data_IF_028886512631
#
_entry.id   IF_028886512631
#
_cell.length_a   1.000
_cell.length_b   1.000
_cell.length_c   1.000
_cell.angle_alpha   90.00
_cell.angle_beta   90.00
_cell.angle_gamma   90.00
#
_symmetry.space_group_name_H-M   'P 1'
#
loop_
_entity.id
_entity.type
_entity.pdbx_description
1 polymer ?
#
# COMPACT_ATOMS: atom_id res chain seq x y z
N UNK A 1 13.98 -80.26 48.84
CA UNK A 1 12.68 -78.88 48.47
C UNK A 1 13.99 -77.70 48.04
N UNK A 2 13.77 -77.70 46.48
CA UNK A 2 13.81 -75.80 46.07
C UNK A 2 15.23 -75.46 46.11
N UNK A 3 15.99 -74.79 45.30
CA UNK A 3 15.71 -74.98 43.48
C UNK A 3 16.66 -73.91 43.04
N UNK A 4 17.30 -73.98 41.61
CA UNK A 4 18.49 -73.27 40.68
C UNK A 4 18.55 -71.60 40.69
N UNK A 5 19.58 -70.84 41.01
CA UNK A 5 19.18 -69.77 40.40
C UNK A 5 20.64 -69.10 40.43
N UNK A 6 21.15 -69.78 38.72
CA UNK A 6 22.40 -68.55 37.93
C UNK A 6 21.73 -67.03 37.64
N UNK A 7 22.64 -66.42 38.04
CA UNK A 7 22.22 -64.96 37.75
C UNK A 7 23.69 -64.37 36.45
N UNK A 8 23.00 -64.57 35.41
CA UNK A 8 23.44 -63.70 33.70
C UNK A 8 23.61 -62.55 34.00
N UNK A 9 24.40 -61.52 34.03
CA UNK A 9 24.46 -59.83 33.60
C UNK A 9 24.68 -59.61 32.37
N UNK A 10 23.45 -59.57 31.73
CA UNK A 10 23.08 -59.12 30.44
C UNK A 10 23.19 -58.00 30.07
N UNK A 11 24.29 -57.01 28.99
CA UNK A 11 24.82 -55.65 29.15
C UNK A 11 23.46 -56.00 28.15
N UNK A 12 22.47 -55.12 28.41
CA UNK A 12 21.67 -54.38 26.98
C UNK A 12 22.46 -53.64 26.08
N UNK A 13 22.74 -53.78 24.92
CA UNK A 13 23.37 -52.93 24.17
C UNK A 13 21.88 -52.18 23.67
N UNK A 14 22.21 -50.41 23.93
CA UNK A 14 21.46 -49.23 23.20
C UNK A 14 20.73 -49.51 22.22
N UNK A 15 20.08 -49.74 21.29
CA UNK A 15 19.68 -49.50 19.94
C UNK A 15 19.99 -47.85 19.82
N UNK A 16 19.79 -47.61 18.48
CA UNK A 16 19.91 -45.79 19.13
C UNK A 16 18.23 -46.17 18.49
N UNK A 17 17.61 -45.08 18.86
CA UNK A 17 16.48 -44.32 18.99
C UNK A 17 15.95 -44.03 17.46
N UNK A 18 14.74 -44.82 16.74
CA UNK A 18 14.67 -44.79 14.72
C UNK A 18 14.03 -42.95 15.67
N UNK A 19 15.22 -42.37 14.46
CA UNK A 19 14.41 -40.82 14.15
C UNK A 19 13.00 -40.85 13.31
N UNK A 20 12.06 -40.33 14.47
CA UNK A 20 10.93 -40.36 13.91
C UNK A 20 10.46 -39.47 12.92
N UNK A 21 10.36 -40.76 11.89
CA UNK A 21 8.89 -40.41 10.58
C UNK A 21 7.92 -39.20 10.65
N UNK A 22 8.87 -37.94 10.19
CA UNK A 22 8.40 -36.76 9.64
C UNK A 22 6.78 -36.98 9.39
N UNK A 23 5.90 -36.06 9.64
CA UNK A 23 4.58 -36.37 9.35
C UNK A 23 4.17 -35.87 7.85
N UNK A 24 5.10 -35.77 6.96
CA UNK A 24 6.24 -35.33 5.26
C UNK A 24 6.47 -36.93 5.00
N UNK A 25 5.66 -37.29 3.98
CA UNK A 25 6.05 -38.55 2.83
C UNK A 25 6.49 -38.70 1.99
N UNK A 26 7.90 -37.74 2.46
CA UNK A 26 8.85 -37.11 0.94
C UNK A 26 10.28 -37.24 1.89
N UNK A 27 10.69 -37.74 1.00
CA UNK A 27 12.63 -38.23 1.12
C UNK A 27 13.00 -36.51 1.34
N UNK A 28 13.89 -36.33 2.19
CA UNK A 28 14.56 -35.28 2.04
C UNK A 28 15.31 -35.20 1.14
N UNK A 29 15.81 -33.89 0.52
CA UNK A 29 16.68 -33.53 -0.64
C UNK A 29 18.57 -34.12 -0.36
N UNK A 30 18.79 -34.13 0.53
CA UNK A 30 19.66 -35.00 1.06
C UNK A 30 20.09 -36.14 0.19
N UNK A 31 19.04 -37.00 1.37
CA UNK A 31 18.79 -38.26 0.55
C UNK A 31 18.65 -38.63 -0.54
N UNK A 32 17.86 -38.03 -1.42
CA UNK A 32 17.83 -37.80 -2.83
C UNK A 32 18.94 -37.69 -3.70
N UNK A 33 20.00 -36.82 -3.31
CA UNK A 33 21.47 -36.52 -3.61
C UNK A 33 21.94 -37.28 -3.72
N UNK A 34 22.22 -38.21 -2.29
CA UNK A 34 22.96 -39.26 -1.59
C UNK A 34 22.33 -40.44 -2.58
N UNK A 35 21.56 -40.81 -2.73
CA UNK A 35 20.71 -41.40 -4.07
C UNK A 35 21.15 -41.80 -4.83
N UNK A 36 21.06 -39.96 -5.88
CA UNK A 36 21.48 -40.07 -7.30
C UNK A 36 22.99 -40.51 -7.28
N UNK A 37 23.54 -39.95 -6.20
CA UNK A 37 24.99 -40.33 -6.58
C UNK A 37 25.78 -41.50 -6.63
N UNK A 38 24.89 -42.44 -5.82
CA UNK A 38 25.29 -43.56 -5.52
C UNK A 38 24.73 -44.48 -6.65
N UNK A 39 23.77 -44.48 -7.24
CA UNK A 39 22.92 -44.57 -8.61
C UNK A 39 24.14 -44.69 -10.13
N UNK A 40 24.70 -43.14 -9.80
CA UNK A 40 25.58 -42.40 -11.43
C UNK A 40 26.75 -43.46 -10.76
N UNK A 41 27.11 -44.09 -9.88
CA UNK A 41 28.30 -44.51 -9.45
C UNK A 41 28.07 -46.46 -9.57
N UNK A 42 27.31 -46.25 -10.23
CA UNK A 42 26.50 -47.97 -10.63
C UNK A 42 26.01 -48.99 -9.75
N UNK A 43 26.03 -48.43 -8.62
CA UNK A 43 24.81 -49.40 -7.80
C UNK A 43 23.86 -49.42 -7.88
N UNK A 44 23.15 -50.73 -7.43
CA UNK A 44 22.21 -51.33 -7.99
C UNK A 44 20.77 -50.37 -6.99
N UNK A 45 19.51 -50.70 -7.42
CA UNK A 45 18.31 -49.95 -7.22
C UNK A 45 17.90 -50.08 -5.70
N UNK A 46 18.09 -51.46 -5.54
CA UNK A 46 17.42 -52.51 -4.22
C UNK A 46 19.25 -52.14 -3.76
N UNK A 47 19.90 -51.96 -3.49
CA UNK A 47 21.21 -51.64 -2.55
C UNK A 47 21.45 -50.18 -1.72
N UNK A 48 21.10 -49.51 -2.78
CA UNK A 48 20.52 -47.93 -2.48
C UNK A 48 19.21 -47.76 -1.80
N UNK A 49 18.11 -48.53 -2.31
CA UNK A 49 16.93 -48.87 -1.28
C UNK A 49 16.88 -49.03 0.02
N UNK A 50 17.98 -50.06 0.52
CA UNK A 50 18.41 -50.98 1.65
C UNK A 50 18.94 -50.05 2.47
N UNK A 51 20.29 -49.57 1.73
CA UNK A 51 21.28 -48.46 2.70
C UNK A 51 20.34 -47.16 2.87
N UNK A 52 19.53 -46.56 1.99
CA UNK A 52 18.91 -45.47 2.46
C UNK A 52 17.48 -45.19 3.66
N UNK A 53 17.40 -46.65 3.73
CA UNK A 53 15.82 -47.47 4.28
C UNK A 53 14.60 -46.79 3.58
N UNK A 54 14.88 -46.69 2.08
CA UNK A 54 13.72 -46.41 1.86
C UNK A 54 12.94 -47.76 0.51
N UNK A 55 11.20 -47.60 0.69
CA UNK A 55 10.97 -48.48 -0.68
C UNK A 55 11.29 -48.25 -2.19
N UNK A 56 11.98 -49.54 -2.75
CA UNK A 56 12.18 -49.77 -3.58
C UNK A 56 11.68 -48.76 -5.10
N UNK A 57 10.48 -48.16 -4.74
CA UNK A 57 9.49 -47.43 -5.67
C UNK A 57 9.74 -46.50 -5.66
N UNK A 58 10.89 -45.55 -4.35
CA UNK A 58 10.90 -44.45 -4.35
C UNK A 58 11.94 -44.19 -5.16
N UNK A 59 13.02 -44.87 -4.75
CA UNK A 59 14.24 -44.88 -5.75
C UNK A 59 14.58 -45.15 -6.75
N UNK A 60 13.51 -45.97 -7.70
CA UNK A 60 13.08 -45.86 -9.11
C UNK A 60 12.34 -45.09 -9.47
N UNK A 61 11.34 -44.18 -8.61
CA UNK A 61 10.91 -42.78 -8.84
C UNK A 61 11.63 -41.50 -8.99
N UNK A 62 12.38 -41.56 -8.61
CA UNK A 62 13.47 -40.57 -8.10
C UNK A 62 14.54 -40.78 -9.22
N UNK A 63 15.18 -42.12 -9.61
CA UNK A 63 16.07 -42.35 -10.94
C UNK A 63 15.34 -41.94 -12.20
N UNK A 64 14.18 -42.12 -12.65
CA UNK A 64 12.99 -41.69 -13.60
C UNK A 64 13.45 -40.12 -14.02
N UNK A 65 12.95 -39.53 -12.62
CA UNK A 65 13.25 -37.79 -12.88
C UNK A 65 14.07 -37.52 -12.80
N UNK A 66 15.37 -38.13 -12.36
CA UNK A 66 16.28 -37.40 -12.39
C UNK A 66 17.08 -37.99 -14.24
N UNK A 67 16.99 -39.01 -14.88
CA UNK A 67 17.30 -39.34 -15.97
C UNK A 67 16.48 -38.19 -17.06
N UNK A 68 15.39 -37.82 -16.68
CA UNK A 68 14.64 -36.91 -17.80
C UNK A 68 15.17 -35.45 -17.10
N UNK A 69 14.88 -34.98 -16.17
CA UNK A 69 15.15 -33.63 -15.81
C UNK A 69 16.85 -33.15 -15.49
N UNK A 70 17.88 -34.00 -15.24
CA UNK A 70 18.77 -33.93 -14.59
C UNK A 70 18.86 -33.17 -13.03
N UNK A 71 17.72 -33.13 -12.19
CA UNK A 71 17.29 -32.69 -11.03
C UNK A 71 16.98 -33.38 -10.30
N UNK A 72 17.29 -33.39 -9.04
CA UNK A 72 16.85 -34.16 -7.46
C UNK A 72 15.81 -33.34 -6.66
N UNK A 73 16.10 -32.09 -7.01
CA UNK A 73 14.60 -31.12 -6.18
C UNK A 73 13.33 -32.01 -6.38
N UNK A 74 12.44 -31.33 -5.75
CA UNK A 74 10.99 -31.52 -6.11
C UNK A 74 10.19 -30.65 -6.76
N UNK A 75 10.05 -31.07 -7.58
CA UNK A 75 8.81 -30.20 -8.57
C UNK A 75 7.73 -29.76 -8.03
N UNK A 76 7.85 -28.55 -7.92
CA UNK A 76 6.79 -26.97 -6.75
C UNK A 76 5.00 -27.61 -7.36
N UNK A 77 4.20 -28.39 -6.52
CA UNK A 77 3.25 -28.56 -6.99
C UNK A 77 2.11 -27.55 -7.35
N UNK A 78 1.55 -27.47 -8.70
CA UNK A 78 0.54 -26.50 -9.16
C UNK A 78 -0.10 -25.74 -8.50
N UNK A 79 -0.05 -26.26 -7.15
CA UNK A 79 -0.90 -25.37 -6.02
C UNK A 79 -3.00 -25.52 -6.17
N UNK A 80 -3.94 -24.93 -5.61
CA UNK A 80 -5.11 -24.41 -6.08
C UNK A 80 -5.10 -23.45 -7.78
N UNK A 81 -5.60 -23.97 -8.26
CA UNK A 81 -6.18 -22.96 -9.76
C UNK A 81 -6.87 -21.43 -8.95
N UNK A 82 -6.42 -20.28 -9.90
CA UNK A 82 -7.02 -19.00 -9.68
C UNK A 82 -8.26 -19.33 -9.95
N UNK A 83 -9.21 -18.54 -9.33
CA UNK A 83 -10.82 -18.23 -9.57
C UNK A 83 -10.47 -17.37 -10.61
N UNK A 84 -9.57 -15.96 -10.68
CA UNK A 84 -9.58 -15.38 -11.49
C UNK A 84 -8.43 -15.29 -12.80
N UNK A 85 -8.90 -15.45 -13.94
CA UNK A 85 -8.23 -15.44 -15.38
C UNK A 85 -7.58 -14.49 -15.49
N UNK A 86 -6.28 -14.40 -16.56
CA UNK A 86 -5.59 -13.56 -16.57
C UNK A 86 -6.28 -12.24 -17.46
N UNK A 87 -7.48 -12.86 -18.11
CA UNK A 87 -8.49 -11.73 -19.01
C UNK A 87 -8.76 -10.79 -17.94
N UNK A 88 -9.71 -11.41 -16.57
CA UNK A 88 -10.37 -10.60 -15.16
C UNK A 88 -9.52 -9.74 -15.07
N UNK A 89 -7.67 -10.53 -14.48
CA UNK A 89 -7.00 -9.47 -14.10
C UNK A 89 -6.99 -7.69 -14.69
N UNK A 90 -6.34 -8.48 -16.25
CA UNK A 90 -6.72 -7.40 -17.17
C UNK A 90 -7.66 -6.54 -17.21
N UNK A 91 -8.64 -6.41 -16.89
CA UNK A 91 -10.11 -6.03 -16.63
C UNK A 91 -10.02 -4.82 -15.29
N UNK A 92 -9.48 -5.95 -14.38
CA UNK A 92 -9.91 -5.39 -13.35
C UNK A 92 -8.24 -3.67 -13.24
N UNK A 93 -7.14 -4.33 -13.74
CA UNK A 93 -6.11 -3.09 -13.82
C UNK A 93 -6.87 -2.17 -14.78
N UNK A 94 -7.24 -2.15 -15.48
CA UNK A 94 -7.81 -1.64 -16.73
C UNK A 94 -8.91 -0.50 -15.80
N UNK A 95 -9.91 -1.01 -15.67
CA UNK A 95 -10.79 -0.70 -14.79
C UNK A 95 -10.14 0.47 -13.49
N UNK A 96 -9.40 -0.07 -12.77
CA UNK A 96 -8.80 0.76 -11.38
C UNK A 96 -8.15 1.64 -12.29
N UNK A 97 -7.67 1.58 -13.70
CA UNK A 97 -6.55 2.82 -13.98
C UNK A 97 -7.30 4.12 -14.58
N UNK A 98 -8.80 3.24 -15.15
CA UNK A 98 -9.63 4.59 -15.71
C UNK A 98 -10.32 5.04 -14.57
N UNK A 99 -10.93 4.42 -13.75
CA UNK A 99 -12.15 4.74 -12.50
C UNK A 99 -11.35 4.95 -11.59
N UNK A 100 -10.32 5.24 -10.92
CA UNK A 100 -9.11 5.29 -10.00
C UNK A 100 -10.62 5.32 -8.23
N UNK A 101 -11.11 5.73 -8.34
CA UNK A 101 -12.06 6.02 -7.00
C UNK A 101 -12.65 4.64 -6.65
N UNK A 102 -12.83 3.58 -7.53
CA UNK A 102 -13.68 2.67 -7.65
C UNK A 102 -13.10 1.88 -6.13
N UNK A 103 -13.93 1.33 -5.36
CA UNK A 103 -13.92 0.38 -4.44
C UNK A 103 -13.53 -1.18 -4.69
N UNK A 104 -12.82 -2.16 -3.59
CA UNK A 104 -12.72 -3.41 -4.24
C UNK A 104 -14.02 -4.22 -4.40
N UNK A 105 -15.09 -3.89 -3.16
CA UNK A 105 -16.43 -4.38 -3.23
C UNK A 105 -17.11 -3.98 -4.71
N UNK A 106 -17.22 -2.41 -4.98
CA UNK A 106 -17.77 -2.48 -6.57
C UNK A 106 -16.63 -2.91 -7.41
N UNK A 107 -15.59 -2.71 -7.77
CA UNK A 107 -14.80 -4.16 -8.92
C UNK A 107 -15.40 -5.18 -8.69
N UNK A 108 -15.27 -6.24 -7.41
CA UNK A 108 -15.69 -7.02 -7.14
C UNK A 108 -17.04 -7.74 -7.69
N UNK A 109 -18.03 -6.71 -7.25
CA UNK A 109 -19.29 -6.84 -8.02
C UNK A 109 -19.66 -6.46 -9.62
N UNK A 110 -18.88 -5.54 -10.13
CA UNK A 110 -19.41 -5.79 -11.88
C UNK A 110 -18.64 -6.59 -12.14
N UNK A 111 -17.42 -7.35 -11.72
CA UNK A 111 -16.24 -8.67 -11.96
C UNK A 111 -17.21 -9.95 -12.57
N UNK A 112 -17.91 -10.07 -10.81
CA UNK A 112 -18.83 -11.12 -10.63
C UNK A 112 -19.93 -11.07 -11.27
N UNK A 113 -20.54 -9.86 -11.97
CA UNK A 113 -22.03 -10.01 -13.01
C UNK A 113 -21.29 -10.32 -14.09
N UNK A 114 -20.30 -10.08 -14.69
CA UNK A 114 -20.15 -10.00 -16.10
C UNK A 114 -19.06 -11.45 -16.10
N UNK A 115 -18.43 -12.06 -15.03
CA UNK A 115 -17.73 -13.42 -15.32
C UNK A 115 -19.08 -14.62 -14.82
N UNK A 116 -20.04 -14.36 -14.29
CA UNK A 116 -20.78 -14.77 -13.82
C UNK A 116 -20.66 -15.97 -12.48
N UNK A 117 -19.80 -15.60 -11.79
CA UNK A 117 -19.38 -16.38 -10.36
C UNK A 117 -18.65 -15.39 -8.98
N UNK A 118 -19.04 -15.93 -8.10
CA UNK A 118 -19.00 -15.25 -6.96
C UNK A 118 -17.59 -14.45 -6.68
N UNK A 119 -16.36 -13.20 -6.94
CA UNK A 119 -15.48 -12.99 -6.42
C UNK A 119 -15.62 -12.24 -5.61
N UNK A 120 -14.63 -12.35 -4.38
CA UNK A 120 -14.81 -11.92 -3.15
C UNK A 120 -13.87 -10.61 -3.49
N UNK A 121 -14.01 -9.18 -2.70
CA UNK A 121 -13.05 -8.30 -2.98
C UNK A 121 -11.71 -8.47 -2.32
N UNK A 122 -11.45 -9.38 -1.12
CA UNK A 122 -10.40 -9.74 -0.80
C UNK A 122 -9.51 -9.91 -2.41
N UNK A 123 -9.74 -10.82 -3.02
CA UNK A 123 -9.56 -11.54 -4.58
C UNK A 123 -9.23 -10.35 -5.15
N UNK A 124 -9.77 -9.34 -5.47
CA UNK A 124 -9.71 -8.17 -6.39
C UNK A 124 -8.74 -7.77 -5.76
N UNK A 125 -8.23 -6.94 -4.14
CA UNK A 125 -7.37 -6.10 -4.07
C UNK A 125 -5.84 -7.18 -4.18
N UNK A 126 -6.21 -8.25 -3.96
CA UNK A 126 -4.74 -9.21 -4.25
C UNK A 126 -4.21 -9.11 -5.65
N UNK A 127 -5.09 -8.51 -6.35
CA UNK A 127 -4.35 -9.14 -7.79
C UNK A 127 -4.39 -7.41 -8.35
N UNK A 128 -5.36 -6.31 -7.71
CA UNK A 128 -4.66 -5.35 -8.05
C UNK A 128 -3.12 -4.65 -7.37
N UNK A 129 -3.02 -5.09 -6.16
CA UNK A 129 -1.85 -5.78 -5.66
C UNK A 129 -0.26 -6.08 -6.44
N UNK A 130 -0.99 -7.12 -7.06
CA UNK A 130 0.06 -8.24 -8.15
C UNK A 130 0.36 -7.22 -9.06
N UNK A 131 -0.98 -6.26 -9.84
CA UNK A 131 -0.79 -5.08 -11.22
C UNK A 131 -0.33 -3.94 -10.31
N UNK A 132 0.56 -3.86 -8.65
CA UNK A 132 1.27 -2.74 -8.42
C UNK A 132 0.36 -1.69 -8.47
N UNK A 133 -0.72 -1.58 -8.01
CA UNK A 133 -1.98 -0.75 -7.81
C UNK A 133 -2.18 -0.69 -6.15
N UNK A 134 -2.13 0.52 -5.50
CA UNK A 134 -2.37 -0.11 -4.29
C UNK A 134 -3.35 1.49 -3.67
N UNK A 135 -4.09 1.30 -2.54
CA UNK A 135 -5.29 2.30 -2.28
C UNK A 135 -4.50 3.03 -1.75
N UNK A 136 -4.58 4.38 -1.82
CA UNK A 136 -3.76 5.61 -1.20
C UNK A 136 -4.58 6.33 -1.39
N UNK A 137 -4.25 7.77 -0.40
CA UNK A 137 -5.13 8.90 -0.10
C UNK A 137 -4.66 9.82 -1.46
N UNK A 138 -5.63 10.38 -2.25
CA UNK A 138 -5.02 11.33 -3.26
C UNK A 138 -4.48 12.73 -2.63
N UNK A 139 -4.02 13.32 -3.46
CA UNK A 139 -3.78 14.62 -2.74
C UNK A 139 -4.77 15.79 -3.63
N UNK A 140 -5.17 16.50 -2.40
CA UNK A 140 -6.48 17.66 -2.65
C UNK A 140 -5.00 18.62 -3.42
N UNK A 141 -5.72 19.39 -4.81
CA UNK A 141 -5.03 20.53 -5.29
C UNK A 141 -6.22 21.13 -5.75
N UNK A 142 -5.99 22.56 -5.27
CA UNK A 142 -6.54 23.11 -6.97
C UNK A 142 -5.52 22.82 -8.27
N UNK A 143 -6.05 22.99 -9.37
CA UNK A 143 -6.17 22.85 -10.19
C UNK A 143 -5.69 24.70 -10.77
N UNK A 144 -4.48 24.73 -11.15
CA UNK A 144 -3.97 25.95 -11.65
C UNK A 144 -3.62 26.30 -13.49
N UNK A 145 -4.83 26.82 -13.82
CA UNK A 145 -4.78 27.35 -15.47
C UNK A 145 -3.02 27.27 -15.98
N UNK A 146 -2.80 26.96 -17.19
CA UNK A 146 -1.29 27.62 -17.40
C UNK A 146 -1.09 28.59 -17.13
N UNK A 147 -2.12 29.52 -17.33
CA UNK A 147 -2.07 31.13 -17.04
C UNK A 147 -2.01 31.30 -15.75
N UNK A 148 -2.57 31.09 -14.65
CA UNK A 148 -2.00 31.15 -13.35
C UNK A 148 -0.69 30.72 -13.10
N UNK A 149 -0.32 29.50 -13.37
CA UNK A 149 1.17 28.87 -13.71
C UNK A 149 2.18 30.06 -13.36
N UNK A 150 1.78 30.33 -14.79
CA UNK A 150 2.94 31.67 -15.42
C UNK A 150 2.81 33.17 -14.76
N UNK A 151 1.25 33.43 -14.16
CA UNK A 151 1.25 34.55 -13.64
C UNK A 151 2.01 34.35 -12.32
N UNK A 152 2.16 33.61 -11.53
CA UNK A 152 2.21 32.88 -10.50
C UNK A 152 4.07 33.04 -10.02
N UNK A 153 4.55 32.28 -11.08
CA UNK A 153 5.81 32.06 -11.37
C UNK A 153 6.43 33.66 -11.61
N UNK A 154 5.94 35.02 -12.62
CA UNK A 154 6.32 35.85 -12.81
C UNK A 154 6.67 36.79 -11.46
N UNK A 155 5.78 36.72 -10.76
CA UNK A 155 5.47 37.65 -9.75
C UNK A 155 6.52 36.74 -8.42
N UNK A 156 6.78 35.66 -8.48
CA UNK A 156 7.45 34.81 -7.77
C UNK A 156 9.19 35.30 -8.23
N UNK A 157 9.18 35.41 -9.33
CA UNK A 157 10.68 35.74 -9.89
C UNK A 157 10.93 37.49 -9.61
N UNK A 158 10.02 38.48 -9.64
CA UNK A 158 9.91 39.86 -9.50
C UNK A 158 10.38 39.98 -8.00
N UNK A 159 9.69 39.48 -7.12
CA UNK A 159 10.14 39.97 -5.49
C UNK A 159 10.92 38.64 -4.99
N UNK A 160 11.88 37.90 -6.00
CA UNK A 160 12.76 37.05 -5.72
C UNK A 160 13.96 37.74 -4.46
N UNK A 161 14.16 39.14 -5.12
CA UNK A 161 15.57 39.82 -4.16
C UNK A 161 14.60 40.73 -3.62
N UNK A 162 13.32 40.93 -3.23
CA UNK A 162 13.06 41.84 -1.89
C UNK A 162 13.72 41.76 -0.81
N UNK A 163 13.86 42.77 -0.25
CA UNK A 163 14.62 42.94 0.83
C UNK A 163 13.75 42.87 2.31
N UNK A 164 14.12 42.37 3.63
CA UNK A 164 13.23 42.75 4.51
C UNK A 164 12.03 44.15 5.10
N UNK A 165 12.81 45.31 4.60
CA UNK A 165 12.00 45.95 4.08
C UNK A 165 11.21 46.66 3.51
N UNK A 166 11.45 46.21 1.84
CA UNK A 166 10.15 46.05 1.09
C UNK A 166 9.29 45.08 1.44
N UNK A 167 9.79 43.62 2.20
CA UNK A 167 8.17 42.84 2.25
C UNK A 167 7.47 43.31 3.61
N UNK A 168 8.34 44.13 4.82
CA UNK A 168 7.48 44.55 5.97
C UNK A 168 6.38 45.70 5.39
N UNK A 169 6.43 46.07 4.19
CA UNK A 169 5.11 47.12 3.54
C UNK A 169 3.96 45.83 2.82
N UNK A 170 4.26 44.80 3.17
CA UNK A 170 3.51 43.86 2.51
C UNK A 170 2.34 43.33 3.78
N UNK A 171 1.06 43.47 3.35
CA UNK A 171 -0.14 43.20 4.47
C UNK A 171 -0.46 41.50 3.64
N UNK A 172 -0.45 39.97 4.39
CA UNK A 172 -1.28 38.94 3.59
C UNK A 172 -2.55 38.46 4.35
N UNK A 173 -3.39 38.98 3.30
CA UNK A 173 -5.03 38.70 3.80
C UNK A 173 -5.50 37.46 2.94
N UNK A 174 -6.05 37.03 3.93
CA UNK A 174 -6.53 35.89 3.50
C UNK A 174 -8.27 35.36 4.21
N UNK A 175 -8.83 34.64 3.80
CA UNK A 175 -10.58 34.14 4.20
C UNK A 175 -10.23 32.86 3.99
N UNK A 176 -10.62 32.25 5.38
CA UNK A 176 -10.78 30.89 5.93
C UNK A 176 -12.11 30.77 6.27
N UNK A 177 -12.92 29.46 4.96
CA UNK A 177 -13.98 29.06 5.56
C UNK A 177 -14.01 27.66 6.20
N UNK A 178 -14.62 27.69 7.62
CA UNK A 178 -14.59 26.59 8.57
C UNK A 178 -16.14 25.83 8.19
N UNK A 179 -15.99 24.41 8.16
CA UNK A 179 -17.65 23.69 7.73
C UNK A 179 -17.82 23.25 9.29
N UNK A 180 -18.65 23.16 9.89
CA UNK A 180 -18.67 22.55 11.44
C UNK A 180 -18.73 20.67 11.07
N UNK A 181 -19.61 20.76 9.57
CA UNK A 181 -19.56 19.25 9.43
C UNK A 181 -18.52 18.66 9.09
N UNK A 182 -18.33 17.04 9.43
CA UNK A 182 -17.60 16.35 9.24
C UNK A 182 -17.43 16.16 7.48
N UNK A 183 -16.21 16.11 7.04
CA UNK A 183 -16.25 16.06 6.07
C UNK A 183 -15.09 14.53 5.73
N UNK A 184 -15.99 13.33 5.19
CA UNK A 184 -15.48 11.88 5.60
C UNK A 184 -14.43 11.77 4.33
N UNK A 185 -12.98 12.41 5.05
CA UNK A 185 -11.88 12.61 4.31
C UNK A 185 -11.75 10.79 3.91
N UNK A 186 -12.46 10.14 3.75
CA UNK A 186 -12.21 8.43 3.25
C UNK A 186 -12.01 7.91 2.09
N UNK A 187 -12.06 9.31 1.15
CA UNK A 187 -11.74 8.86 -0.36
C UNK A 187 -10.23 8.21 -0.64
N UNK A 188 -10.26 6.94 -1.05
CA UNK A 188 -9.12 6.39 -1.65
C UNK A 188 -9.30 6.62 -3.12
N UNK A 189 -7.81 6.27 -3.67
CA UNK A 189 -7.77 5.94 -5.18
C UNK A 189 -6.68 4.67 -5.38
N UNK A 190 -7.15 3.85 -6.50
CA UNK A 190 -6.16 2.84 -6.49
C UNK A 190 -4.78 3.58 -7.57
N UNK A 191 -3.58 3.38 -6.99
CA UNK A 191 -2.45 4.43 -7.80
C UNK A 191 -1.42 3.48 -7.54
N UNK A 192 0.04 3.44 -8.46
CA UNK A 192 0.79 3.18 -8.70
C UNK A 192 2.28 3.73 -7.45
N UNK A 193 3.05 3.02 -6.84
CA UNK A 193 3.95 4.11 -6.03
C UNK A 193 4.62 5.26 -6.73
N UNK A 194 4.98 5.97 -6.01
CA UNK A 194 5.68 7.25 -6.74
C UNK A 194 4.68 8.26 -7.56
N UNK A 195 3.91 7.59 -8.01
CA UNK A 195 3.33 8.62 -8.86
C UNK A 195 1.93 10.04 -8.12
N UNK A 196 2.47 10.19 -6.95
CA UNK A 196 1.22 10.80 -6.23
C UNK A 196 1.28 12.12 -6.66
N UNK A 197 2.00 13.17 -7.67
CA UNK A 197 1.48 14.02 -8.05
C UNK A 197 1.09 14.25 -9.74
N UNK A 198 0.65 13.07 -9.70
CA UNK A 198 0.20 12.69 -11.37
C UNK A 198 -1.12 13.55 -11.40
N UNK A 199 -1.32 14.08 -11.98
CA UNK A 199 -2.47 14.54 -12.65
C UNK A 199 -4.01 14.11 -12.47
N UNK A 200 -3.92 12.75 -13.11
CA UNK A 200 -5.08 11.76 -12.63
C UNK A 200 -5.22 11.58 -11.27
N UNK A 201 -4.16 11.39 -10.26
CA UNK A 201 -4.05 11.30 -8.71
C UNK A 201 -4.47 12.30 -7.96
N UNK A 202 -4.47 13.61 -8.37
CA UNK A 202 -5.02 14.50 -7.91
C UNK A 202 -6.48 14.37 -8.23
N UNK A 203 -7.11 15.16 -6.33
CA UNK A 203 -8.15 15.42 -6.54
C UNK A 203 -8.79 16.68 -6.70
N UNK A 204 -9.53 17.19 -7.38
CA UNK A 204 -9.31 18.31 -7.47
C UNK A 204 -10.89 18.90 -6.63
N UNK A 205 -10.59 20.02 -5.52
CA UNK A 205 -11.83 20.17 -4.58
C UNK A 205 -11.79 21.33 -4.62
N UNK A 206 -12.65 22.46 -5.03
CA UNK A 206 -12.93 23.78 -4.51
C UNK A 206 -13.29 23.98 -3.63
N UNK A 207 -12.94 24.81 -2.25
CA UNK A 207 -13.44 24.51 -0.63
C UNK A 207 -14.54 25.24 -0.67
N UNK A 208 -15.10 26.08 -1.67
CA UNK A 208 -16.43 26.73 -1.19
C UNK A 208 -17.59 25.71 -1.20
N UNK A 209 -18.04 24.42 -0.80
CA UNK A 209 -19.27 24.06 -0.37
C UNK A 209 -19.27 23.62 0.53
N UNK A 210 -20.23 24.06 1.32
CA UNK A 210 -21.54 24.40 2.55
C UNK A 210 -20.36 24.82 4.45
N UNK A 211 -19.86 26.06 3.83
CA UNK A 211 -19.56 26.51 5.45
C UNK A 211 -19.89 27.44 5.93
N UNK A 212 -20.48 27.57 7.65
CA UNK A 212 -21.90 28.69 7.76
C UNK A 212 -20.92 29.59 8.54
N UNK A 213 -19.68 28.98 8.59
CA UNK A 213 -18.48 30.28 9.78
C UNK A 213 -17.45 31.15 8.88
N UNK A 214 -17.37 31.99 8.09
CA UNK A 214 -16.04 33.01 7.47
C UNK A 214 -15.04 33.27 8.45
N UNK A 215 -13.93 33.73 8.64
CA UNK A 215 -12.94 34.26 9.11
C UNK A 215 -11.94 34.83 8.04
N UNK A 216 -11.69 36.05 8.57
CA UNK A 216 -10.80 37.13 7.95
C UNK A 216 -9.60 37.48 8.64
N UNK A 217 -8.13 37.60 7.89
CA UNK A 217 -7.09 38.07 9.28
C UNK A 217 -6.32 38.40 8.01
N UNK A 218 -5.13 39.30 8.69
CA UNK A 218 -4.09 39.64 7.68
C UNK A 218 -3.09 39.47 8.80
N UNK A 219 -2.04 39.32 8.04
CA UNK A 219 -0.37 38.84 8.54
C UNK A 219 0.57 39.92 8.07
N UNK A 220 1.38 40.31 8.86
CA UNK A 220 2.54 41.44 8.05
C UNK A 220 3.42 40.89 9.02
N UNK A 221 5.10 41.51 8.64
CA UNK A 221 6.12 41.28 9.10
C UNK A 221 6.17 41.51 10.76
N UNK A 222 5.41 42.52 10.88
CA UNK A 222 5.41 43.11 12.29
C UNK A 222 4.09 43.07 13.35
N UNK A 223 3.47 41.83 13.03
CA UNK A 223 2.14 41.29 13.72
C UNK A 223 1.11 41.02 12.34
N UNK A 224 0.28 41.04 13.46
CA UNK A 224 -1.39 40.21 12.58
C UNK A 224 -2.49 41.26 13.25
N UNK A 225 -3.33 41.19 12.41
CA UNK A 225 -4.44 42.02 12.43
C UNK A 225 -6.22 40.55 13.42
N UNK A 226 -6.55 41.90 14.20
CA UNK A 226 -7.34 41.17 14.71
C UNK A 226 -7.78 39.96 13.96
N UNK A 227 -8.53 39.12 13.91
CA UNK A 227 -9.78 38.21 13.50
C UNK A 227 -11.02 38.55 13.23
N UNK A 228 -11.86 38.59 12.20
CA UNK A 228 -12.75 38.74 11.75
C UNK A 228 -14.07 38.04 11.19
N UNK A 229 -14.82 37.39 12.27
CA UNK A 229 -15.71 36.76 12.00
C UNK A 229 -16.78 37.42 11.45
N UNK A 230 -17.41 36.12 10.46
CA UNK A 230 -18.66 36.57 9.67
C UNK A 230 -19.64 34.98 10.04
N UNK A 231 -20.44 35.44 10.90
CA UNK A 231 -21.77 34.76 11.33
C UNK A 231 -22.50 34.52 9.82
N UNK A 232 -22.90 33.57 9.38
CA UNK A 232 -24.33 33.26 8.63
C UNK A 232 -23.98 34.30 6.90
N UNK A 233 -23.71 33.26 5.68
CA UNK A 233 -24.01 34.11 5.07
C UNK A 233 -22.44 33.97 4.41
N UNK A 234 -22.52 34.30 2.85
CA UNK A 234 -21.44 34.72 1.73
C UNK A 234 -20.42 36.15 2.35
N UNK A 235 -19.26 36.66 2.07
CA UNK A 235 -18.55 37.56 2.62
C UNK A 235 -19.16 38.31 1.22
N UNK A 236 -19.73 39.18 1.18
CA UNK A 236 -19.83 40.37 -0.29
C UNK A 236 -19.07 41.46 -0.83
N UNK A 237 -18.72 41.83 -1.61
CA UNK A 237 -18.37 42.74 -1.99
C UNK A 237 -18.05 43.99 -0.90
N UNK A 238 -19.37 44.59 -1.15
CA UNK A 238 -20.22 45.44 -0.25
C UNK A 238 -19.77 45.42 1.36
N UNK A 239 -19.34 44.08 1.64
CA UNK A 239 -19.66 43.97 3.22
C UNK A 239 -17.74 43.88 3.73
N UNK A 240 -17.26 42.86 2.91
CA UNK A 240 -15.71 43.44 2.40
C UNK A 240 -15.56 44.77 2.62
N UNK A 241 -15.54 45.67 1.77
CA UNK A 241 -15.13 47.11 1.41
C UNK A 241 -15.95 47.59 3.07
N UNK A 242 -17.06 47.33 3.47
CA UNK A 242 -17.52 48.25 4.79
C UNK A 242 -17.31 47.53 6.30
N UNK A 243 -16.93 46.71 6.20
CA UNK A 243 -16.51 45.73 7.61
C UNK A 243 -15.00 45.41 7.26
N UNK A 244 -14.21 45.22 6.61
CA UNK A 244 -12.72 44.98 6.34
C UNK A 244 -12.12 46.43 6.17
N UNK A 245 -11.90 46.76 4.79
CA UNK A 245 -11.38 47.76 4.39
C UNK A 245 -11.63 49.35 4.63
N UNK A 246 -12.71 49.12 4.72
CA UNK A 246 -13.17 51.14 5.78
C UNK A 246 -12.50 51.02 6.92
N UNK A 247 -12.43 50.03 7.99
CA UNK A 247 -12.09 50.64 9.70
C UNK A 247 -10.48 50.40 9.42
N UNK A 248 -9.72 48.99 8.41
CA UNK A 248 -8.22 49.52 7.96
C UNK A 248 -7.93 50.52 7.50
N UNK A 249 -8.10 51.31 6.81
CA UNK A 249 -8.16 52.23 6.03
C UNK A 249 -8.11 53.65 7.05
N UNK A 250 -9.10 53.47 7.77
CA UNK A 250 -9.87 54.73 8.74
C UNK A 250 -8.92 54.73 10.03
N UNK A 251 -8.60 53.76 10.67
CA UNK A 251 -8.35 53.70 12.26
C UNK A 251 -6.41 52.72 11.43
N UNK A 252 -5.29 52.50 11.41
CA UNK A 252 -4.41 51.50 11.28
C UNK A 252 -4.70 51.00 12.47
N UNK A 253 -5.31 49.81 12.62
CA UNK A 253 -5.37 49.09 14.00
C UNK A 253 -3.73 48.54 14.49
N UNK A 254 -3.41 48.54 15.58
CA UNK A 254 -2.65 48.37 16.49
C UNK A 254 -2.42 47.27 15.74
N UNK A 255 -1.11 46.76 15.02
CA UNK A 255 -0.32 45.50 14.43
C UNK A 255 -0.25 45.06 15.61
N UNK A 256 -0.88 43.86 16.13
CA UNK A 256 0.01 42.99 17.63
C UNK A 256 1.33 42.72 17.28
N UNK A 257 2.29 42.99 18.67
CA UNK A 257 3.60 42.21 18.08
C UNK A 257 3.83 40.98 18.39
N UNK A 258 4.05 39.28 17.50
CA UNK A 258 4.37 38.61 17.69
C UNK A 258 4.65 37.82 18.81
N UNK A 259 4.23 37.39 20.01
CA UNK A 259 5.03 37.12 21.11
C UNK A 259 5.71 35.96 20.63
N UNK A 260 7.03 35.70 21.00
CA UNK A 260 7.77 34.76 20.74
C UNK A 260 7.59 33.93 21.75
N UNK A 261 6.79 32.58 21.11
CA UNK A 261 7.30 31.43 22.10
C UNK A 261 8.03 31.15 23.30
#
# INVERSE_FOLDING_TARGET
MLQFASSDSSTKSEIPKAESLNRRNHLHDEMRRRAVGMLQAGARQSAVARELNVHRSVIHRLWNHYQRDQNTSRRRGSGRQRITTTADDCYLLQCARRRRTLTSPQLASQLSAAAGRPISHQTVSRRLHEGGLFARRPVVCVLLSPAHVRARLHWAREHRSWTPEQWGHVLFTDESRFNIQNDSRRAMIWREPGTRYWAPNIVERYHYSGGELFIWAGIAINGQTDLYMFAGGSVTAVRYRDEILQPLVSCPMPIQPVRSL
#
